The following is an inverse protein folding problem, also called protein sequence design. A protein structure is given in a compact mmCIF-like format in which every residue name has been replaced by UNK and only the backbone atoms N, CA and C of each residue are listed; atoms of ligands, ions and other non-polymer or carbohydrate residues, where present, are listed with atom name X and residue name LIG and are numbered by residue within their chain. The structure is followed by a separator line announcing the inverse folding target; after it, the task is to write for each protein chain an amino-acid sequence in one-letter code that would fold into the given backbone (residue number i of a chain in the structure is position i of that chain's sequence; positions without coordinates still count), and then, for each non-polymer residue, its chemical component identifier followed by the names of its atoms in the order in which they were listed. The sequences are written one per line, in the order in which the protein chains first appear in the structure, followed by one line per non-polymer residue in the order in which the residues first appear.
data_IF_184481383567
#
_entry.id   IF_184481383567
#
_cell.length_a   1.000
_cell.length_b   1.000
_cell.length_c   1.000
_cell.angle_alpha   90.00
_cell.angle_beta   90.00
_cell.angle_gamma   90.00
#
_symmetry.space_group_name_H-M   'P 1'
#
loop_
_entity.id
_entity.type
_entity.pdbx_description
1 polymer ?
#
# COMPACT_ATOMS: atom_id res chain seq x y z
N UNK A 1 -7.84 -37.39 -55.10
CA UNK A 1 -9.10 -37.41 -55.79
C UNK A 1 -9.36 -38.12 -54.85
N UNK A 2 -10.71 -37.74 -53.47
CA UNK A 2 -10.77 -38.13 -52.31
C UNK A 2 -11.63 -37.98 -51.20
N UNK A 3 -12.87 -36.85 -51.73
CA UNK A 3 -13.47 -35.57 -50.48
C UNK A 3 -14.54 -35.70 -50.67
N UNK A 4 -15.10 -36.52 -51.96
CA UNK A 4 -16.45 -36.21 -52.57
C UNK A 4 -17.46 -37.18 -52.67
N UNK A 5 -17.20 -37.90 -51.88
CA UNK A 5 -17.71 -39.70 -51.21
C UNK A 5 -18.08 -39.69 -49.98
N UNK A 6 -18.02 -38.79 -49.10
CA UNK A 6 -18.49 -38.88 -47.91
C UNK A 6 -19.18 -37.70 -47.53
N UNK A 7 -19.45 -36.94 -48.42
CA UNK A 7 -20.53 -35.51 -48.38
C UNK A 7 -21.99 -36.20 -48.46
N UNK A 8 -21.95 -37.11 -49.39
CA UNK A 8 -23.09 -37.47 -49.89
C UNK A 8 -23.82 -38.42 -48.85
N UNK A 9 -23.15 -39.07 -47.82
CA UNK A 9 -24.52 -40.09 -47.30
C UNK A 9 -24.25 -39.45 -45.65
N UNK A 10 -23.72 -38.26 -45.35
CA UNK A 10 -24.03 -37.12 -44.43
C UNK A 10 -25.24 -36.88 -45.10
N UNK A 11 -25.34 -36.19 -46.39
CA UNK A 11 -26.60 -35.31 -46.66
C UNK A 11 -27.85 -36.27 -46.26
N UNK A 12 -27.82 -38.00 -46.77
CA UNK A 12 -29.19 -38.61 -46.80
C UNK A 12 -29.06 -38.98 -45.48
N UNK A 13 -28.87 -39.20 -44.53
CA UNK A 13 -29.03 -39.36 -43.14
C UNK A 13 -29.30 -37.80 -42.72
N UNK A 14 -29.30 -36.93 -42.87
CA UNK A 14 -29.68 -35.77 -42.78
C UNK A 14 -31.08 -35.25 -43.40
N UNK A 15 -31.43 -36.25 -44.53
CA UNK A 15 -32.64 -35.76 -45.49
C UNK A 15 -33.75 -36.15 -44.43
N UNK A 16 -33.80 -37.88 -44.25
CA UNK A 16 -34.50 -38.69 -43.96
C UNK A 16 -34.69 -38.94 -42.67
N UNK A 17 -34.10 -38.56 -41.97
CA UNK A 17 -34.21 -38.51 -39.88
C UNK A 17 -34.77 -37.54 -39.55
N UNK A 18 -35.06 -36.01 -40.25
CA UNK A 18 -35.25 -35.03 -39.84
C UNK A 18 -36.53 -34.19 -40.21
N UNK A 19 -37.75 -35.33 -40.47
CA UNK A 19 -38.83 -35.13 -40.44
C UNK A 19 -39.34 -36.27 -39.71
N UNK A 20 -38.74 -36.40 -38.85
CA UNK A 20 -39.46 -36.89 -37.56
C UNK A 20 -39.52 -35.97 -36.13
N UNK A 21 -40.61 -35.44 -34.96
CA UNK A 21 -40.60 -35.21 -34.33
C UNK A 21 -39.40 -35.23 -33.11
N UNK A 22 -38.54 -36.16 -33.53
CA UNK A 22 -37.75 -36.68 -32.49
C UNK A 22 -36.17 -35.57 -32.93
N UNK A 23 -36.22 -35.37 -34.43
CA UNK A 23 -35.43 -34.16 -34.77
C UNK A 23 -35.77 -32.72 -34.07
N UNK A 24 -36.57 -32.32 -33.86
CA UNK A 24 -37.33 -30.72 -33.62
C UNK A 24 -37.15 -30.57 -32.36
N UNK A 25 -37.04 -31.64 -31.20
CA UNK A 25 -36.86 -32.09 -29.92
C UNK A 25 -35.52 -31.44 -29.59
N UNK A 26 -34.85 -32.33 -30.43
CA UNK A 26 -33.25 -32.06 -30.21
C UNK A 26 -32.55 -30.80 -30.55
N UNK A 27 -33.23 -30.42 -31.62
CA UNK A 27 -32.67 -28.57 -31.73
C UNK A 27 -33.16 -27.55 -31.02
N UNK A 28 -34.50 -28.14 -30.45
CA UNK A 28 -34.81 -27.00 -29.26
C UNK A 28 -34.23 -27.68 -27.68
N UNK A 29 -33.21 -28.59 -27.84
CA UNK A 29 -32.79 -29.31 -26.36
C UNK A 29 -31.10 -28.40 -26.88
N UNK A 30 -30.98 -28.20 -28.10
CA UNK A 30 -29.19 -27.68 -28.29
C UNK A 30 -29.94 -26.20 -28.06
N UNK A 31 -31.14 -25.72 -28.60
CA UNK A 31 -31.11 -24.36 -28.06
C UNK A 31 -30.72 -23.82 -26.32
N UNK A 32 -32.00 -24.58 -26.05
CA UNK A 32 -32.01 -24.10 -24.67
C UNK A 32 -30.67 -24.53 -23.79
N UNK A 33 -29.88 -25.77 -24.47
CA UNK A 33 -28.35 -25.77 -24.03
C UNK A 33 -27.80 -24.32 -24.22
N UNK A 34 -27.76 -23.35 -25.18
CA UNK A 34 -27.25 -22.67 -25.23
C UNK A 34 -27.60 -21.64 -24.94
N UNK A 35 -28.64 -21.54 -24.95
CA UNK A 35 -29.30 -20.41 -24.34
C UNK A 35 -28.83 -20.53 -22.77
N UNK A 36 -28.91 -21.14 -21.92
CA UNK A 36 -27.97 -21.35 -20.95
C UNK A 36 -26.99 -21.42 -20.45
N UNK A 37 -25.63 -21.24 -21.17
CA UNK A 37 -24.36 -21.54 -21.14
C UNK A 37 -24.63 -19.80 -21.72
N UNK A 38 -24.99 -19.43 -22.50
CA UNK A 38 -24.52 -18.10 -22.50
C UNK A 38 -25.16 -16.91 -21.80
N UNK A 39 -26.28 -17.51 -21.20
CA UNK A 39 -26.81 -16.62 -19.70
C UNK A 39 -25.83 -16.94 -18.15
N UNK A 40 -25.35 -17.98 -18.46
CA UNK A 40 -24.21 -18.38 -17.55
C UNK A 40 -22.96 -17.32 -17.66
N UNK A 41 -22.69 -16.94 -17.99
CA UNK A 41 -21.34 -16.40 -18.64
C UNK A 41 -21.56 -14.83 -18.54
N UNK A 42 -22.54 -14.85 -18.76
CA UNK A 42 -23.24 -12.98 -18.90
C UNK A 42 -23.18 -12.50 -17.67
N UNK A 43 -23.88 -13.67 -16.29
CA UNK A 43 -24.16 -13.02 -15.03
C UNK A 43 -22.64 -12.95 -14.44
N UNK A 44 -21.70 -13.82 -14.73
CA UNK A 44 -20.49 -13.78 -14.00
C UNK A 44 -19.64 -12.46 -14.36
N UNK A 45 -19.64 -12.34 -15.96
CA UNK A 45 -18.97 -10.93 -16.51
C UNK A 45 -19.64 -9.51 -15.43
N UNK A 46 -20.77 -9.62 -15.40
CA UNK A 46 -22.09 -8.36 -14.73
C UNK A 46 -21.13 -8.30 -13.02
N UNK A 47 -21.02 -9.94 -12.43
CA UNK A 47 -20.87 -9.89 -10.62
C UNK A 47 -19.52 -9.28 -10.55
N UNK A 48 -18.71 -9.16 -11.83
CA UNK A 48 -17.14 -8.93 -11.56
C UNK A 48 -17.34 -7.40 -11.92
N UNK A 49 -17.79 -7.05 -12.53
CA UNK A 49 -17.88 -5.53 -13.10
C UNK A 49 -17.82 -4.40 -11.48
N UNK A 50 -19.29 -5.30 -11.14
CA UNK A 50 -19.95 -4.70 -9.93
C UNK A 50 -18.97 -5.24 -8.70
N UNK A 51 -17.95 -5.62 -8.68
CA UNK A 51 -17.01 -5.96 -7.23
C UNK A 51 -15.97 -5.17 -7.38
N UNK A 52 -15.33 -5.01 -8.62
CA UNK A 52 -14.45 -4.32 -9.35
C UNK A 52 -14.80 -2.47 -8.49
N UNK A 53 -16.14 -2.37 -8.95
CA UNK A 53 -16.45 -1.04 -8.46
C UNK A 53 -16.62 -0.80 -6.79
N UNK A 54 -17.02 -1.64 -6.51
CA UNK A 54 -17.03 -1.58 -4.70
C UNK A 54 -15.84 -1.99 -4.22
N UNK A 55 -14.89 -3.00 -4.67
CA UNK A 55 -13.81 -2.89 -4.36
C UNK A 55 -12.68 -1.38 -4.13
N UNK A 56 -12.98 -0.75 -5.78
CA UNK A 56 -12.67 0.54 -5.92
C UNK A 56 -12.84 1.86 -5.28
N UNK A 57 -14.77 1.47 -4.60
CA UNK A 57 -14.66 2.66 -3.76
C UNK A 57 -14.56 2.12 -2.39
N UNK A 58 -14.37 1.03 -1.73
CA UNK A 58 -14.31 0.86 -0.38
C UNK A 58 -12.57 0.88 0.09
N UNK A 59 -11.72 1.11 -1.15
CA UNK A 59 -10.31 1.29 -1.16
C UNK A 59 -10.38 2.89 -1.00
N UNK A 60 -11.29 3.77 -1.82
CA UNK A 60 -11.00 5.12 -1.73
C UNK A 60 -11.54 5.62 -0.57
N UNK A 61 -13.00 4.89 -0.18
CA UNK A 61 -12.89 5.19 1.47
C UNK A 61 -12.21 5.10 2.93
N UNK A 62 -11.84 4.56 2.74
CA UNK A 62 -10.25 3.81 3.67
C UNK A 62 -9.46 4.86 3.46
N UNK A 63 -9.11 5.60 2.33
CA UNK A 63 -7.90 6.58 2.28
C UNK A 63 -8.41 7.24 2.76
N UNK A 64 -9.58 7.90 2.40
CA UNK A 64 -9.99 9.47 2.90
C UNK A 64 -10.56 9.22 4.48
N UNK A 65 -10.47 8.06 4.90
CA UNK A 65 -11.13 7.82 6.13
C UNK A 65 -9.88 7.96 6.91
N UNK A 66 -8.73 7.42 6.38
CA UNK A 66 -7.16 7.38 7.13
C UNK A 66 -6.62 9.19 7.32
N UNK A 67 -7.02 9.55 5.90
CA UNK A 67 -6.71 11.59 5.44
C UNK A 67 -6.97 12.06 6.89
N UNK A 68 -8.51 11.62 7.16
CA UNK A 68 -9.15 12.59 8.05
C UNK A 68 -9.26 12.02 9.36
N UNK A 69 -8.49 10.90 9.91
CA UNK A 69 -7.81 10.51 11.46
C UNK A 69 -6.73 11.09 11.24
N UNK A 70 -5.29 11.13 10.51
CA UNK A 70 -4.34 11.72 10.53
C UNK A 70 -4.57 12.93 10.97
N UNK A 71 -5.57 13.86 9.74
CA UNK A 71 -5.52 15.39 10.13
C UNK A 71 -6.29 15.41 11.66
N UNK A 72 -7.05 14.92 12.14
CA UNK A 72 -7.83 15.02 13.44
C UNK A 72 -6.71 15.12 14.63
N UNK A 73 -5.49 13.84 14.43
CA UNK A 73 -4.43 13.68 15.16
C UNK A 73 -4.07 15.16 15.30
N UNK A 74 -3.37 15.57 14.32
CA UNK A 74 -2.11 16.84 13.87
C UNK A 74 -2.95 17.85 14.62
N UNK A 75 -4.80 18.18 14.49
CA UNK A 75 -5.36 18.85 15.53
C UNK A 75 -5.35 18.92 16.70
N UNK A 76 -5.37 17.52 17.40
CA UNK A 76 -5.11 17.08 18.73
C UNK A 76 -3.83 17.47 19.19
N UNK A 77 -2.76 16.81 18.25
CA UNK A 77 -1.37 17.68 18.63
C UNK A 77 -1.04 19.26 18.65
N UNK A 78 -1.86 20.03 18.00
CA UNK A 78 -1.49 21.75 18.09
C UNK A 78 -2.77 22.25 19.05
N UNK A 79 -3.86 21.44 19.32
CA UNK A 79 -4.12 21.59 20.63
C UNK A 79 -3.74 21.32 22.04
N UNK A 80 -2.49 20.95 21.87
CA UNK A 80 -1.77 20.24 23.27
C UNK A 80 -1.53 21.16 24.38
N UNK A 81 -1.44 21.30 25.45
CA UNK A 81 -1.22 22.38 25.86
C UNK A 81 0.43 22.40 25.82
N UNK A 82 1.22 21.34 25.40
CA UNK A 82 2.80 21.16 25.79
C UNK A 82 3.11 21.66 24.22
N UNK A 83 2.37 21.80 22.64
CA UNK A 83 2.53 22.49 22.22
C UNK A 83 2.33 23.60 21.95
N UNK A 84 1.37 24.24 22.42
CA UNK A 84 0.71 25.72 22.40
C UNK A 84 2.16 26.30 23.39
N UNK A 85 2.77 25.44 24.38
CA UNK A 85 4.05 26.03 25.77
C UNK A 85 5.25 26.22 24.98
N UNK A 86 5.33 24.94 24.04
CA UNK A 86 6.85 25.28 23.31
C UNK A 86 6.35 26.17 21.99
N UNK A 87 5.35 26.10 21.62
CA UNK A 87 5.11 27.55 20.26
C UNK A 87 4.95 28.96 20.85
N UNK A 88 4.59 29.15 22.14
CA UNK A 88 4.89 30.30 22.86
C UNK A 88 6.03 30.71 23.17
N UNK A 89 6.82 29.86 23.57
CA UNK A 89 8.59 29.72 24.17
C UNK A 89 9.20 30.36 23.12
N UNK A 90 8.77 29.52 21.62
CA UNK A 90 9.91 29.82 20.40
C UNK A 90 9.27 31.57 20.20
N UNK A 91 8.20 31.42 19.76
CA UNK A 91 7.68 32.30 18.98
C UNK A 91 7.59 33.99 19.50
N UNK A 92 7.13 33.73 20.90
CA UNK A 92 6.80 34.28 21.74
C UNK A 92 8.11 35.25 22.53
N UNK A 93 9.38 34.37 22.76
CA UNK A 93 9.91 34.62 23.95
C UNK A 93 9.56 34.46 25.39
N UNK A 94 8.34 34.09 25.60
CA UNK A 94 7.50 33.85 26.84
C UNK A 94 7.99 32.22 27.72
N UNK A 95 8.56 32.45 29.19
CA UNK A 95 8.36 31.58 29.77
C UNK A 95 7.43 31.86 31.09
N UNK A 96 7.50 30.50 31.56
CA UNK A 96 6.25 29.94 32.39
C UNK A 96 7.02 30.91 33.12
N UNK A 97 5.99 30.83 34.67
CA UNK A 97 6.28 32.29 35.75
C UNK A 97 7.00 31.30 36.98
N UNK A 98 8.32 31.75 36.45
CA UNK A 98 9.28 30.88 37.64
C UNK A 98 10.64 30.48 36.87
N UNK A 99 10.59 30.46 35.46
CA UNK A 99 11.56 29.92 34.60
C UNK A 99 12.13 30.83 34.24
N UNK A 100 13.85 31.04 33.90
CA UNK A 100 14.39 32.23 33.33
C UNK A 100 14.77 31.74 32.27
N UNK A 101 14.53 32.85 30.73
CA UNK A 101 15.01 32.16 29.59
C UNK A 101 16.64 33.12 29.34
N UNK A 102 17.49 31.98 28.92
CA UNK A 102 18.86 32.42 29.16
C UNK A 102 18.64 32.76 27.59
N UNK A 103 19.40 34.23 27.32
CA UNK A 103 19.44 34.59 25.88
C UNK A 103 21.21 34.98 25.98
N UNK A 104 21.61 33.45 24.95
CA UNK A 104 23.39 33.45 25.12
C UNK A 104 23.57 33.89 23.40
N UNK A 105 24.69 35.08 23.73
CA UNK A 105 25.28 35.45 22.61
C UNK A 105 25.68 34.73 21.16
N UNK A 106 26.10 35.48 20.21
CA UNK A 106 26.33 34.24 19.67
C UNK A 106 27.61 33.67 19.47
N UNK A 107 27.96 32.23 19.61
CA UNK A 107 28.26 31.60 19.61
C UNK A 107 29.93 31.98 19.19
N UNK A 108 31.26 31.60 20.26
CA UNK A 108 31.88 32.15 20.17
C UNK A 108 32.92 31.09 18.59
N UNK A 109 34.17 31.82 18.47
CA UNK A 109 34.73 31.34 17.36
C UNK A 109 35.50 30.06 17.57
N UNK A 110 35.80 29.34 19.08
CA UNK A 110 36.35 28.96 19.96
C UNK A 110 35.13 27.61 20.05
N UNK A 111 33.55 28.04 20.34
CA UNK A 111 32.42 27.36 20.43
C UNK A 111 31.93 26.58 19.16
N UNK A 112 32.09 27.53 18.00
CA UNK A 112 32.31 27.04 16.67
C UNK A 112 33.11 25.59 16.58
N UNK A 113 34.23 25.87 16.55
CA UNK A 113 35.67 24.83 16.33
C UNK A 113 35.42 23.91 17.19
N UNK A 114 34.89 23.99 18.39
CA UNK A 114 34.15 22.61 19.49
C UNK A 114 33.07 21.95 18.89
N UNK A 115 32.30 22.65 18.21
CA UNK A 115 31.02 22.08 17.80
C UNK A 115 31.51 21.41 16.39
N UNK A 116 32.76 21.95 15.94
CA UNK A 116 32.77 21.07 14.33
C UNK A 116 33.38 20.13 14.85
N UNK A 117 34.31 19.87 15.73
CA UNK A 117 35.28 19.06 16.29
C UNK A 117 34.06 18.18 17.17
N UNK A 118 33.49 18.06 17.34
CA UNK A 118 32.26 17.22 18.28
C UNK A 118 30.92 16.66 17.50
N UNK A 119 30.77 17.37 16.59
CA UNK A 119 30.03 16.69 15.15
C UNK A 119 30.63 15.50 14.89
N UNK A 120 29.81 14.75 15.32
CA UNK A 120 29.80 13.04 14.38
C UNK A 120 29.98 13.70 13.21
N UNK A 121 30.99 13.26 12.16
CA UNK A 121 31.39 13.56 11.18
C UNK A 121 30.26 13.22 10.56
N UNK A 122 29.33 13.64 9.52
CA UNK A 122 27.88 13.28 8.74
C UNK A 122 28.21 11.68 7.97
N UNK A 123 27.18 11.08 8.42
CA UNK A 123 27.78 9.50 8.25
C UNK A 123 27.70 10.00 6.69
N UNK A 124 29.40 9.27 6.23
CA UNK A 124 29.45 8.83 4.82
C UNK A 124 28.61 8.21 4.25
N UNK A 125 28.26 8.74 3.17
CA UNK A 125 27.25 7.99 2.33
C UNK A 125 27.76 6.37 1.73
N UNK A 126 28.63 5.49 2.79
CA UNK A 126 29.05 4.37 2.42
C UNK A 126 27.59 3.65 3.34
N UNK A 127 26.95 3.04 2.77
CA UNK A 127 26.13 1.94 3.53
C UNK A 127 26.67 1.50 4.68
N UNK A 128 26.04 2.37 6.30
CA UNK A 128 27.15 1.77 7.17
C UNK A 128 25.67 0.82 7.74
N UNK A 129 25.80 -0.15 8.62
CA UNK A 129 25.61 -0.98 9.38
C UNK A 129 23.73 -0.68 9.14
N UNK A 130 22.44 -1.43 9.07
CA UNK A 130 21.14 -1.15 9.53
C UNK A 130 20.88 -0.63 10.98
N UNK A 131 20.17 0.07 11.01
CA UNK A 131 19.97 1.02 12.33
C UNK A 131 19.71 -0.32 13.36
N UNK A 132 18.54 -1.44 12.65
CA UNK A 132 18.50 -2.78 13.76
C UNK A 132 19.67 -3.21 14.47
N UNK A 133 20.49 -3.45 13.37
CA UNK A 133 22.10 -4.01 13.75
C UNK A 133 22.41 -3.32 14.66
N UNK A 134 22.85 -2.15 14.11
CA UNK A 134 23.59 -1.32 15.44
C UNK A 134 22.58 -1.11 16.74
N UNK A 135 21.55 -1.33 16.50
CA UNK A 135 20.54 -1.80 18.50
C UNK A 135 20.77 -2.78 18.60
N UNK A 136 21.16 -3.90 18.08
CA UNK A 136 21.52 -5.24 18.43
C UNK A 136 23.20 -5.27 18.49
N UNK A 137 23.93 -4.52 17.99
CA UNK A 137 25.14 -4.70 18.51
C UNK A 137 25.02 -4.19 20.12
N UNK A 138 24.70 -2.66 20.08
CA UNK A 138 24.77 -1.91 21.12
C UNK A 138 24.04 -2.94 22.46
N UNK A 139 22.78 -3.44 22.45
CA UNK A 139 22.39 -4.55 23.24
C UNK A 139 22.86 -5.44 23.98
N UNK A 140 23.88 -6.08 22.60
CA UNK A 140 24.41 -7.48 22.86
C UNK A 140 25.55 -7.03 23.52
N UNK A 141 26.23 -6.00 23.76
CA UNK A 141 27.58 -5.56 24.67
C UNK A 141 28.58 -5.68 23.43
N UNK A 142 28.32 -5.94 22.50
CA UNK A 142 29.43 -6.07 21.03
C UNK A 142 30.41 -4.56 21.28
N UNK A 143 29.79 -3.71 21.35
CA UNK A 143 30.28 -2.10 21.65
C UNK A 143 31.50 -2.47 22.75
N UNK A 144 31.27 -2.89 23.51
CA UNK A 144 32.44 -3.20 24.77
C UNK A 144 33.31 -3.31 24.76
N UNK A 145 33.50 -4.27 23.65
CA UNK A 145 35.37 -5.00 23.46
C UNK A 145 36.12 -4.32 22.48
N UNK A 146 35.78 -3.24 22.07
CA UNK A 146 36.79 -2.27 21.35
C UNK A 146 36.89 -1.24 22.15
N UNK A 147 36.68 -1.01 23.53
CA UNK A 147 37.31 -0.30 24.15
C UNK A 147 38.53 -1.03 24.97
N UNK A 148 38.71 -1.74 24.72
CA UNK A 148 39.53 -2.91 25.99
C UNK A 148 40.97 -3.11 25.29
N UNK A 149 40.73 -2.56 23.50
CA UNK A 149 42.32 -2.73 22.92
C UNK A 149 42.70 -1.54 22.65
N UNK A 150 42.41 -0.46 23.74
CA UNK A 150 43.16 0.85 23.39
C UNK A 150 43.92 0.39 25.21
N UNK A 151 45.07 0.04 25.12
CA UNK A 151 45.91 0.03 25.69
C UNK A 151 47.33 0.01 25.19
#
# INVERSE_FOLDING_TARGET
MGISLHWRRLRYRIRHQYWSFNALVVVLAIVVAVAWTWGSITMMQRNYQLQRRLDAKQRERQLVQLQVDTLAYEQKYYRSAEYQELAARSRLGLANPGEKLLVLPPNSQKAKEFDAQTQPAAASDAPGPSNLRQWLDFLSGKNVRDLQNIE
#
